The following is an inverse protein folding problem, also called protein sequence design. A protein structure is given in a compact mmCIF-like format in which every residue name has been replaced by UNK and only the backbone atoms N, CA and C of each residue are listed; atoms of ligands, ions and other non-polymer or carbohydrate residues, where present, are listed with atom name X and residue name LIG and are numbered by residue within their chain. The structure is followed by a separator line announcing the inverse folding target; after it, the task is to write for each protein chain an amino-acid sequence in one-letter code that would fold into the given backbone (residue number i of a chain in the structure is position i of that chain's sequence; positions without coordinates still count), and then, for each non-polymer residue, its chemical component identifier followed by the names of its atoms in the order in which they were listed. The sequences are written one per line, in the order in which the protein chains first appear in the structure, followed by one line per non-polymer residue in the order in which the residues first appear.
data_IF_106679506672
#
_entry.id   IF_106679506672
#
_cell.length_a   1.000
_cell.length_b   1.000
_cell.length_c   1.000
_cell.angle_alpha   90.00
_cell.angle_beta   90.00
_cell.angle_gamma   90.00
#
_symmetry.space_group_name_H-M   'P 1'
#
loop_
_entity.id
_entity.type
_entity.pdbx_description
1 polymer ?
#
# COMPACT_ATOMS: atom_id res chain seq x y z
N UNK A 1 -63.86 -36.18 38.51
CA UNK A 1 -63.27 -35.85 39.26
C UNK A 1 -62.33 -35.62 39.03
N UNK A 2 -61.44 -33.85 39.42
CA UNK A 2 -60.01 -34.11 38.59
C UNK A 2 -58.72 -34.41 40.21
N UNK A 3 -58.13 -35.07 39.80
CA UNK A 3 -57.03 -35.28 40.81
C UNK A 3 -55.43 -34.94 40.25
N UNK A 4 -54.41 -34.11 40.81
CA UNK A 4 -53.14 -33.72 40.44
C UNK A 4 -52.20 -34.31 41.72
N UNK A 5 -51.62 -35.56 41.50
CA UNK A 5 -50.29 -36.01 42.09
C UNK A 5 -49.31 -35.83 42.00
N UNK A 6 -48.16 -35.21 42.75
CA UNK A 6 -46.68 -35.49 42.34
C UNK A 6 -46.37 -34.58 41.31
N UNK A 7 -45.64 -34.23 40.60
CA UNK A 7 -44.88 -33.25 39.49
C UNK A 7 -43.64 -33.10 39.92
N UNK A 8 -42.36 -32.48 38.43
CA UNK A 8 -41.56 -31.74 38.79
C UNK A 8 -41.08 -30.35 38.71
N UNK A 9 -40.53 -29.80 40.41
CA UNK A 9 -40.05 -28.44 40.61
C UNK A 9 -39.63 -28.33 39.31
N UNK A 10 -39.94 -27.11 38.51
CA UNK A 10 -39.41 -25.87 37.59
C UNK A 10 -37.77 -25.38 38.13
N UNK A 11 -38.02 -24.93 39.62
CA UNK A 11 -37.27 -24.29 39.98
C UNK A 11 -36.13 -24.62 40.44
N UNK A 12 -36.30 -25.72 41.94
CA UNK A 12 -35.31 -26.36 42.59
C UNK A 12 -35.08 -27.83 42.13
N UNK A 13 -35.70 -28.39 41.01
CA UNK A 13 -35.66 -29.84 40.40
C UNK A 13 -35.63 -31.06 41.30
N UNK A 14 -36.83 -30.81 42.48
CA UNK A 14 -37.79 -31.76 43.19
C UNK A 14 -38.33 -32.43 42.80
N UNK A 15 -39.18 -33.64 43.15
CA UNK A 15 -40.10 -34.05 42.85
C UNK A 15 -41.28 -33.43 44.00
N UNK A 16 -42.14 -32.59 43.52
CA UNK A 16 -43.38 -32.43 44.19
C UNK A 16 -44.18 -33.18 44.99
N UNK A 17 -44.52 -32.91 46.29
CA UNK A 17 -44.89 -34.25 47.05
C UNK A 17 -46.28 -33.76 47.62
N UNK A 18 -47.05 -33.26 47.06
CA UNK A 18 -48.48 -32.88 46.95
C UNK A 18 -49.83 -33.76 46.07
N UNK A 19 -50.91 -34.04 46.62
CA UNK A 19 -51.75 -34.52 45.54
C UNK A 19 -52.78 -33.99 46.17
N UNK A 20 -53.85 -33.43 45.17
CA UNK A 20 -54.44 -31.92 44.85
C UNK A 20 -56.08 -32.89 44.66
N UNK A 21 -57.45 -32.51 44.87
CA UNK A 21 -58.53 -33.18 44.47
C UNK A 21 -59.32 -31.52 44.13
N UNK A 22 -59.98 -31.72 42.97
CA UNK A 22 -60.62 -30.64 42.54
C UNK A 22 -62.00 -30.96 43.26
N UNK A 23 -62.54 -30.60 44.33
CA UNK A 23 -64.23 -29.77 44.62
C UNK A 23 -64.66 -29.61 43.42
N UNK A 24 -65.93 -29.74 42.43
CA UNK A 24 -66.07 -29.42 41.47
C UNK A 24 -67.56 -28.62 41.95
N UNK A 25 -68.06 -28.99 43.34
CA UNK A 25 -69.29 -28.11 43.71
C UNK A 25 -68.65 -27.37 44.34
N UNK A 26 -68.18 -27.55 45.41
CA UNK A 26 -67.43 -26.20 46.09
C UNK A 26 -65.94 -25.28 45.13
N UNK A 27 -66.04 -25.41 43.85
CA UNK A 27 -65.23 -24.52 42.90
C UNK A 27 -63.66 -24.77 43.33
N UNK A 28 -63.34 -25.78 44.83
CA UNK A 28 -62.09 -25.48 45.55
C UNK A 28 -61.10 -26.34 45.56
N UNK A 29 -59.80 -26.65 45.81
CA UNK A 29 -58.97 -27.45 45.77
C UNK A 29 -58.75 -27.87 47.28
N UNK A 30 -58.93 -29.26 47.47
CA UNK A 30 -58.49 -29.72 48.61
C UNK A 30 -57.33 -30.77 48.63
N UNK A 31 -55.95 -30.45 49.40
CA UNK A 31 -54.83 -30.94 49.45
C UNK A 31 -55.16 -32.57 50.17
N UNK A 32 -54.71 -33.74 49.53
CA UNK A 32 -54.89 -34.98 50.26
C UNK A 32 -53.43 -35.15 50.82
N UNK A 33 -53.51 -35.72 52.03
CA UNK A 33 -52.04 -36.29 52.91
C UNK A 33 -52.19 -37.77 52.66
N UNK A 34 -51.16 -38.21 51.28
CA UNK A 34 -50.76 -39.04 50.43
C UNK A 34 -49.61 -39.74 50.59
N UNK A 35 -49.21 -41.22 51.04
CA UNK A 35 -48.31 -41.60 51.01
C UNK A 35 -46.78 -40.43 50.31
N UNK A 36 -46.04 -40.57 50.69
CA UNK A 36 -44.57 -40.03 50.16
C UNK A 36 -44.58 -41.53 48.50
N UNK A 37 -44.72 -42.54 48.59
CA UNK A 37 -44.80 -43.30 47.59
C UNK A 37 -46.05 -43.12 46.59
N UNK A 38 -46.69 -42.14 46.72
CA UNK A 38 -47.65 -41.87 45.78
C UNK A 38 -47.73 -40.70 45.36
N UNK A 39 -47.23 -39.59 46.60
CA UNK A 39 -47.62 -38.09 45.96
C UNK A 39 -45.93 -37.61 44.99
N UNK A 40 -44.69 -38.42 45.78
CA UNK A 40 -43.48 -37.75 45.46
C UNK A 40 -42.51 -38.42 44.20
N UNK A 41 -43.08 -38.72 43.08
CA UNK A 41 -43.05 -38.71 41.72
C UNK A 41 -43.37 -38.21 40.80
N UNK A 42 -42.71 -38.37 39.32
CA UNK A 42 -43.07 -37.66 38.34
C UNK A 42 -43.21 -38.55 37.49
N UNK A 43 -43.31 -38.03 35.97
CA UNK A 43 -43.84 -38.94 34.37
C UNK A 43 -44.10 -39.97 34.94
N UNK A 44 -45.38 -40.02 36.43
CA UNK A 44 -46.16 -41.49 36.16
C UNK A 44 -47.45 -41.30 35.74
N UNK A 45 -48.55 -42.67 35.34
CA UNK A 45 -50.23 -42.27 35.40
C UNK A 45 -50.77 -42.36 36.48
N UNK A 46 -51.38 -42.03 36.37
CA UNK A 46 -52.67 -41.72 37.36
C UNK A 46 -54.25 -41.87 36.86
N UNK A 47 -55.08 -42.67 37.41
CA UNK A 47 -56.19 -43.28 37.05
C UNK A 47 -56.48 -43.20 38.31
N UNK A 48 -58.20 -42.76 37.92
CA UNK A 48 -59.47 -42.32 39.12
C UNK A 48 -60.35 -43.35 38.94
N UNK A 49 -61.10 -44.02 39.56
CA UNK A 49 -62.04 -45.18 40.04
C UNK A 49 -63.35 -44.80 41.22
N UNK A 50 -64.20 -44.45 40.71
CA UNK A 50 -65.51 -44.45 41.41
C UNK A 50 -66.35 -45.52 42.22
N UNK A 51 -66.08 -46.36 43.16
CA UNK A 51 -66.40 -47.37 43.61
C UNK A 51 -67.72 -47.03 44.04
N UNK A 52 -67.73 -46.37 45.03
CA UNK A 52 -69.13 -45.38 45.61
C UNK A 52 -69.48 -44.45 45.45
N UNK A 53 -70.19 -43.23 45.84
CA UNK A 53 -70.92 -41.83 46.36
C UNK A 53 -69.95 -41.70 48.02
N UNK A 54 -69.27 -42.39 48.43
CA UNK A 54 -68.13 -42.37 49.36
C UNK A 54 -66.80 -42.87 49.45
N UNK A 55 -66.68 -43.39 48.84
CA UNK A 55 -65.56 -43.91 48.18
C UNK A 55 -64.50 -43.93 47.10
N UNK A 56 -63.27 -43.40 46.69
CA UNK A 56 -63.01 -43.17 45.46
C UNK A 56 -61.57 -44.04 45.37
N UNK A 57 -61.26 -44.48 44.86
CA UNK A 57 -59.74 -45.45 44.39
C UNK A 57 -58.78 -44.63 43.74
N UNK A 58 -57.71 -44.40 43.79
CA UNK A 58 -56.96 -43.64 42.53
C UNK A 58 -56.00 -44.79 42.77
N UNK A 59 -55.09 -44.96 41.24
CA UNK A 59 -53.73 -45.91 40.89
C UNK A 59 -52.81 -44.93 40.25
N UNK A 60 -52.22 -44.97 41.36
CA UNK A 60 -50.66 -44.76 40.66
C UNK A 60 -49.71 -45.69 40.04
N UNK A 61 -49.54 -45.40 38.81
CA UNK A 61 -48.20 -46.66 38.16
C UNK A 61 -47.31 -45.83 37.54
N UNK A 62 -46.01 -46.51 37.66
CA UNK A 62 -44.51 -46.28 37.32
C UNK A 62 -44.16 -44.50 37.99
N UNK A 63 -42.74 -44.04 36.97
CA UNK A 63 -42.50 -42.76 37.86
C UNK A 63 -40.91 -42.91 38.25
N UNK A 64 -40.64 -41.63 38.20
CA UNK A 64 -39.61 -41.53 38.58
C UNK A 64 -39.68 -40.85 40.11
N UNK A 65 -38.95 -41.15 41.22
CA UNK A 65 -38.82 -40.89 42.76
C UNK A 65 -37.93 -39.38 42.89
N UNK A 66 -36.88 -39.36 41.94
CA UNK A 66 -36.16 -38.41 41.78
C UNK A 66 -35.37 -37.54 40.82
N UNK A 67 -34.65 -36.80 40.73
CA UNK A 67 -34.24 -35.86 40.18
C UNK A 67 -33.06 -36.71 39.41
N UNK A 68 -32.46 -37.70 39.32
CA UNK A 68 -31.64 -38.60 39.11
C UNK A 68 -31.81 -39.42 38.29
N UNK A 69 -33.59 -39.28 37.86
CA UNK A 69 -34.00 -40.60 37.60
C UNK A 69 -34.18 -41.90 37.94
N UNK A 70 -34.48 -41.97 38.99
CA UNK A 70 -34.01 -43.34 40.15
C UNK A 70 -35.83 -43.80 39.24
N UNK A 71 -36.05 -44.91 38.96
CA UNK A 71 -37.14 -45.47 38.57
C UNK A 71 -37.75 -46.34 39.71
N UNK A 72 -39.15 -45.98 39.54
CA UNK A 72 -39.75 -46.59 40.90
C UNK A 72 -39.72 -48.16 40.42
N UNK A 73 -39.39 -49.02 41.26
CA UNK A 73 -39.47 -50.71 41.03
C UNK A 73 -40.74 -50.99 41.96
N UNK A 74 -40.63 -52.31 42.08
CA UNK A 74 -40.92 -53.20 42.79
C UNK A 74 -40.96 -53.01 44.50
N UNK A 75 -41.59 -53.10 45.37
CA UNK A 75 -43.03 -52.47 45.11
C UNK A 75 -44.09 -52.37 44.81
N UNK A 76 -43.55 -50.71 45.00
CA UNK A 76 -44.37 -49.17 44.96
C UNK A 76 -44.46 -48.95 43.48
N UNK A 77 -44.30 -49.70 42.54
CA UNK A 77 -44.35 -49.20 40.94
C UNK A 77 -45.84 -49.23 40.53
N UNK A 78 -46.90 -50.01 41.44
CA UNK A 78 -48.02 -49.88 41.31
C UNK A 78 -48.68 -49.70 42.75
N UNK A 79 -49.26 -48.37 43.28
CA UNK A 79 -49.97 -48.00 44.36
C UNK A 79 -51.66 -47.95 44.11
N UNK A 80 -52.37 -48.80 45.39
CA UNK A 80 -53.81 -48.06 45.15
C UNK A 80 -53.91 -47.09 46.62
N UNK A 81 -54.77 -45.97 46.22
CA UNK A 81 -54.82 -45.54 47.24
C UNK A 81 -56.39 -45.05 47.06
N UNK A 82 -57.19 -45.51 48.47
CA UNK A 82 -58.60 -45.24 48.74
C UNK A 82 -58.82 -44.01 49.17
N UNK A 83 -60.15 -43.20 48.88
CA UNK A 83 -60.26 -42.04 49.21
C UNK A 83 -61.53 -42.10 49.79
N UNK A 84 -61.82 -42.05 51.32
CA UNK A 84 -63.53 -42.30 51.87
C UNK A 84 -63.95 -40.83 52.24
N UNK A 85 -64.99 -40.45 51.81
CA UNK A 85 -65.64 -39.41 52.53
C UNK A 85 -66.25 -40.08 54.36
N UNK A 86 -65.79 -38.82 55.28
CA UNK A 86 -66.09 -38.83 56.66
C UNK A 86 -67.80 -38.85 56.59
N UNK A 87 -68.09 -39.06 58.16
CA UNK A 87 -69.44 -38.63 58.41
C UNK A 87 -70.41 -36.82 58.29
N UNK A 88 -69.23 -36.47 57.78
CA UNK A 88 -69.53 -35.41 57.56
C UNK A 88 -69.10 -34.71 56.03
N UNK A 89 -69.32 -35.54 55.28
CA UNK A 89 -68.96 -35.66 53.77
C UNK A 89 -68.07 -35.01 53.16
N UNK A 90 -66.65 -35.03 54.15
CA UNK A 90 -64.70 -34.52 53.85
C UNK A 90 -64.16 -36.05 53.27
N UNK A 91 -63.45 -35.58 51.92
CA UNK A 91 -62.92 -36.43 51.62
C UNK A 91 -61.23 -36.82 52.67
N UNK A 92 -61.15 -37.85 52.89
CA UNK A 92 -59.98 -38.17 53.65
C UNK A 92 -58.99 -39.02 53.06
N UNK A 93 -58.21 -39.67 53.04
CA UNK A 93 -57.07 -40.75 52.58
C UNK A 93 -57.38 -41.35 53.65
N UNK A 94 -57.46 -42.85 52.78
CA UNK A 94 -57.57 -44.38 53.10
C UNK A 94 -56.54 -45.12 53.12
N UNK A 95 -56.80 -46.59 53.24
CA UNK A 95 -55.61 -47.07 52.97
C UNK A 95 -54.85 -47.46 51.81
N UNK A 96 -53.61 -47.07 51.56
CA UNK A 96 -52.61 -47.28 50.49
C UNK A 96 -51.64 -48.53 50.34
N UNK A 97 -51.75 -48.93 49.20
CA UNK A 97 -51.35 -50.30 49.06
C UNK A 97 -50.66 -50.31 47.73
N UNK A 98 -48.98 -51.01 48.34
CA UNK A 98 -48.32 -51.48 47.12
C UNK A 98 -48.51 -52.71 46.47
N UNK A 99 -48.36 -53.07 45.15
CA UNK A 99 -47.96 -54.05 44.48
C UNK A 99 -48.20 -55.38 45.49
N UNK A 100 -47.54 -55.73 46.42
CA UNK A 100 -47.47 -56.67 47.31
C UNK A 100 -48.70 -56.81 48.36
N UNK A 101 -49.14 -55.81 48.87
CA UNK A 101 -50.46 -55.55 49.70
C UNK A 101 -51.49 -55.54 49.25
N UNK A 102 -51.67 -55.32 47.74
CA UNK A 102 -53.05 -55.88 46.51
C UNK A 102 -53.11 -56.84 46.35
N UNK A 103 -51.82 -57.90 46.62
CA UNK A 103 -51.36 -59.22 46.53
C UNK A 103 -51.97 -60.25 47.75
N UNK A 104 -52.40 -59.35 48.87
CA UNK A 104 -52.29 -60.39 50.08
C UNK A 104 -53.83 -60.88 50.13
N UNK A 105 -54.14 -61.87 50.23
CA UNK A 105 -55.47 -62.66 50.67
C UNK A 105 -56.47 -62.19 51.23
N UNK A 106 -55.82 -61.19 52.30
CA UNK A 106 -56.07 -60.33 53.34
C UNK A 106 -57.06 -59.50 53.24
N UNK A 107 -56.28 -58.81 52.07
CA UNK A 107 -56.57 -57.20 51.13
C UNK A 107 -58.33 -57.86 49.99
N UNK A 108 -57.85 -59.03 49.32
CA UNK A 108 -59.11 -59.44 48.81
C UNK A 108 -60.43 -60.27 49.16
N UNK A 109 -59.88 -60.77 50.50
CA UNK A 109 -61.62 -61.00 51.04
C UNK A 109 -61.95 -59.52 51.60
N UNK A 110 -61.39 -58.42 52.21
CA UNK A 110 -61.87 -56.89 52.33
C UNK A 110 -62.93 -56.30 51.18
N UNK A 111 -62.04 -56.52 49.90
CA UNK A 111 -62.60 -55.95 48.83
C UNK A 111 -63.47 -56.91 48.28
N UNK A 112 -63.47 -57.88 48.59
CA UNK A 112 -64.85 -58.85 48.34
C UNK A 112 -66.31 -58.49 49.28
N UNK A 113 -65.83 -58.17 50.20
CA UNK A 113 -67.01 -57.50 51.35
C UNK A 113 -67.52 -56.17 50.85
N UNK A 114 -66.48 -55.45 50.13
CA UNK A 114 -67.10 -54.41 50.20
C UNK A 114 -68.05 -54.11 48.91
N UNK A 115 -67.56 -54.62 47.59
CA UNK A 115 -68.34 -54.83 46.64
C UNK A 115 -70.14 -55.05 46.94
N UNK A 116 -69.51 -56.53 47.65
CA UNK A 116 -71.47 -56.59 48.46
C UNK A 116 -72.00 -55.87 49.24
N UNK A 117 -71.04 -55.15 49.94
CA UNK A 117 -72.06 -53.84 50.45
C UNK A 117 -72.80 -53.07 49.65
N UNK A 118 -72.01 -52.55 48.63
CA UNK A 118 -71.67 -51.29 47.65
C UNK A 118 -73.11 -51.98 46.63
N UNK A 119 -73.20 -52.98 46.56
CA UNK A 119 -74.75 -53.81 45.88
C UNK A 119 -75.87 -53.88 46.68
N UNK A 120 -75.99 -53.89 47.87
CA UNK A 120 -76.75 -53.62 48.87
C UNK A 120 -77.49 -52.43 48.76
N UNK A 121 -76.58 -51.56 49.03
CA UNK A 121 -77.01 -50.03 48.97
C UNK A 121 -77.57 -49.19 47.81
N UNK A 122 -76.77 -50.01 46.84
CA UNK A 122 -77.65 -49.84 45.58
C UNK A 122 -79.03 -50.02 45.18
N UNK A 123 -79.55 -50.83 45.67
CA UNK A 123 -80.86 -51.97 45.87
C UNK A 123 -81.92 -51.07 46.45
N UNK A 124 -81.51 -50.77 47.82
CA UNK A 124 -81.81 -50.26 49.10
C UNK A 124 -82.43 -48.56 48.91
N UNK A 125 -81.49 -48.10 48.14
CA UNK A 125 -81.63 -46.18 48.43
C UNK A 125 -82.64 -45.91 47.03
N UNK A 126 -82.61 -46.60 45.77
CA UNK A 126 -82.68 -46.27 44.00
C UNK A 126 -84.43 -47.19 44.02
N UNK A 127 -84.87 -47.45 44.98
CA UNK A 127 -86.10 -48.28 45.08
C UNK A 127 -87.33 -47.55 45.82
N UNK A 128 -87.11 -47.18 46.53
CA UNK A 128 -87.94 -46.00 47.31
C UNK A 128 -88.91 -45.57 46.62
N UNK A 129 -90.14 -44.84 46.55
CA UNK A 129 -91.26 -44.32 46.24
C UNK A 129 -91.77 -43.05 47.60
N UNK A 130 -90.82 -41.99 47.32
CA UNK A 130 -91.34 -40.96 48.48
C UNK A 130 -92.84 -40.54 48.30
N UNK A 131 -93.83 -40.41 49.45
CA UNK A 131 -94.79 -39.83 49.46
C UNK A 131 -94.68 -38.42 49.98
N UNK A 132 -95.24 -37.41 49.17
CA UNK A 132 -95.83 -36.23 49.19
C UNK A 132 -96.77 -35.48 48.74
N UNK A 133 -97.26 -34.15 49.19
CA UNK A 133 -98.74 -34.20 48.69
C UNK A 133 -98.58 -33.51 47.19
N UNK A 134 -99.27 -34.30 46.06
CA UNK A 134 -99.04 -34.02 44.90
C UNK A 134 -99.09 -32.12 44.34
N UNK A 135 -99.65 -31.36 45.12
CA UNK A 135 -100.27 -29.90 44.56
C UNK A 135 -99.00 -29.11 44.57
N UNK A 136 -98.01 -29.50 45.92
CA UNK A 136 -96.67 -28.38 46.16
C UNK A 136 -95.38 -28.51 45.30
N UNK A 137 -95.67 -30.20 44.28
CA UNK A 137 -94.90 -30.52 43.76
C UNK A 137 -95.30 -30.27 42.11
N UNK A 138 -96.38 -29.47 41.80
CA UNK A 138 -96.97 -29.38 40.83
C UNK A 138 -96.43 -27.70 40.62
N UNK A 139 -96.57 -26.86 41.38
CA UNK A 139 -96.41 -25.28 41.52
C UNK A 139 -94.84 -25.24 41.36
N UNK A 140 -94.09 -26.25 42.03
CA UNK A 140 -92.36 -26.05 41.89
C UNK A 140 -92.15 -27.05 40.13
N UNK A 141 -92.84 -27.68 39.78
CA UNK A 141 -92.67 -27.92 38.15
C UNK A 141 -93.00 -27.01 37.75
N UNK A 142 -94.18 -26.17 37.66
CA UNK A 142 -94.41 -25.17 36.75
C UNK A 142 -93.48 -24.14 36.61
N UNK A 143 -92.39 -23.71 37.86
CA UNK A 143 -91.83 -22.86 38.21
C UNK A 143 -90.33 -22.96 37.33
N UNK A 144 -90.16 -23.85 37.61
CA UNK A 144 -88.82 -24.79 37.25
C UNK A 144 -88.99 -24.59 35.57
N UNK A 145 -90.13 -25.04 35.13
CA UNK A 145 -90.22 -25.01 33.71
C UNK A 145 -90.08 -23.98 33.22
N UNK A 146 -90.99 -23.13 33.56
CA UNK A 146 -90.96 -21.60 33.19
C UNK A 146 -89.01 -20.58 33.39
N UNK A 147 -88.35 -21.39 34.37
CA UNK A 147 -87.01 -20.95 34.36
C UNK A 147 -86.33 -21.40 33.02
N UNK A 148 -86.56 -22.88 33.17
CA UNK A 148 -85.51 -24.05 31.77
C UNK A 148 -86.11 -23.16 30.87
N UNK A 149 -87.42 -22.64 30.48
CA UNK A 149 -87.56 -22.23 29.00
C UNK A 149 -86.90 -20.86 28.82
N UNK A 150 -87.00 -19.88 30.23
CA UNK A 150 -86.16 -18.44 30.13
C UNK A 150 -84.35 -18.55 29.59
N UNK A 151 -83.80 -19.79 30.65
CA UNK A 151 -82.79 -20.52 30.67
C UNK A 151 -82.08 -20.97 29.37
N UNK A 152 -83.18 -21.52 28.29
CA UNK A 152 -83.05 -22.39 26.96
C UNK A 152 -83.14 -20.59 26.29
N UNK A 153 -83.92 -19.64 26.02
CA UNK A 153 -83.89 -18.66 25.33
C UNK A 153 -82.47 -17.92 25.19
N UNK A 154 -81.74 -17.60 26.78
CA UNK A 154 -80.78 -17.00 26.83
C UNK A 154 -79.73 -18.01 26.00
N UNK A 155 -79.42 -19.30 25.83
CA UNK A 155 -78.56 -19.74 25.71
C UNK A 155 -78.50 -20.29 24.40
N UNK A 156 -79.43 -19.82 23.36
CA UNK A 156 -79.89 -19.58 21.79
C UNK A 156 -79.55 -18.28 21.62
N UNK A 157 -79.73 -17.36 22.47
CA UNK A 157 -78.86 -15.80 22.06
C UNK A 157 -77.74 -16.08 22.17
N UNK A 158 -76.99 -16.56 22.80
CA UNK A 158 -75.17 -16.50 23.06
C UNK A 158 -75.03 -18.00 21.89
N UNK A 159 -75.74 -18.10 21.78
CA UNK A 159 -75.12 -19.60 20.30
C UNK A 159 -75.05 -18.85 19.01
N UNK A 160 -76.13 -17.90 18.86
CA UNK A 160 -75.91 -16.74 17.67
C UNK A 160 -75.19 -16.04 17.64
N UNK A 161 -74.67 -15.36 19.04
CA UNK A 161 -73.24 -14.33 19.04
C UNK A 161 -72.01 -14.94 18.56
N UNK A 162 -72.16 -16.25 19.64
CA UNK A 162 -70.75 -17.34 19.10
C UNK A 162 -70.61 -17.54 17.61
N UNK A 163 -72.00 -18.08 17.14
CA UNK A 163 -71.73 -18.63 15.69
C UNK A 163 -71.41 -17.33 14.72
N UNK A 164 -72.02 -15.70 15.25
CA UNK A 164 -71.16 -14.65 13.92
C UNK A 164 -69.78 -14.19 15.04
N UNK A 165 -69.84 -14.02 15.87
CA UNK A 165 -68.44 -13.95 16.05
C UNK A 165 -67.28 -15.23 14.98
N UNK A 166 -67.90 -16.31 15.58
CA UNK A 166 -66.75 -17.19 14.52
C UNK A 166 -66.63 -16.79 12.75
N UNK A 167 -67.88 -16.56 12.21
CA UNK A 167 -67.72 -15.78 10.78
C UNK A 167 -67.10 -14.86 10.81
N UNK A 168 -66.97 -13.62 11.54
CA UNK A 168 -66.38 -12.70 11.56
C UNK A 168 -64.84 -12.88 11.61
N UNK A 169 -64.33 -13.75 12.81
CA UNK A 169 -63.06 -14.50 12.89
C UNK A 169 -62.67 -14.81 11.48
N UNK A 170 -63.49 -16.02 10.91
CA UNK A 170 -63.23 -16.56 9.50
C UNK A 170 -63.07 -15.96 7.81
N UNK A 171 -63.85 -14.52 8.38
CA UNK A 171 -63.32 -13.43 7.16
C UNK A 171 -61.93 -12.77 7.68
N UNK A 172 -61.61 -12.34 9.03
CA UNK A 172 -60.28 -12.07 9.29
C UNK A 172 -59.46 -12.47 9.02
N UNK A 173 -59.65 -14.30 9.00
CA UNK A 173 -58.92 -15.31 8.77
C UNK A 173 -58.73 -15.19 7.12
N UNK A 174 -59.64 -14.99 6.54
CA UNK A 174 -59.34 -15.20 4.89
C UNK A 174 -58.80 -13.74 4.48
N UNK A 175 -58.80 -12.65 4.72
CA UNK A 175 -58.50 -11.78 4.90
C UNK A 175 -56.81 -11.42 5.55
N UNK A 176 -56.59 -12.01 6.35
CA UNK A 176 -54.79 -12.44 6.50
C UNK A 176 -53.92 -13.25 5.70
N UNK A 177 -54.53 -14.43 5.31
CA UNK A 177 -54.36 -14.93 4.01
C UNK A 177 -53.82 -14.76 3.01
N UNK A 178 -54.85 -13.54 2.39
CA UNK A 178 -54.97 -12.58 1.05
C UNK A 178 -53.69 -11.75 1.01
N UNK A 179 -53.46 -11.06 2.74
CA UNK A 179 -52.02 -10.31 2.50
C UNK A 179 -50.59 -11.21 3.00
N UNK A 180 -51.31 -12.51 3.46
CA UNK A 180 -49.57 -13.28 3.33
C UNK A 180 -49.14 -13.82 2.26
N UNK A 181 -50.32 -13.93 0.97
CA UNK A 181 -49.98 -14.17 -0.06
C UNK A 181 -49.75 -13.25 -0.86
N UNK A 182 -50.33 -12.07 -0.76
CA UNK A 182 -49.66 -10.79 -1.52
C UNK A 182 -48.26 -10.50 -1.10
N UNK A 183 -47.86 -10.98 -0.06
CA UNK A 183 -46.14 -10.23 0.60
C UNK A 183 -45.63 -11.48 0.37
N UNK A 184 -45.90 -12.61 -0.15
CA UNK A 184 -45.40 -14.06 -0.71
C UNK A 184 -44.79 -13.57 -1.77
N UNK A 185 -45.70 -13.03 -2.61
CA UNK A 185 -45.59 -13.01 -4.08
C UNK A 185 -44.36 -11.51 -4.52
N UNK A 186 -45.03 -10.73 -3.58
CA UNK A 186 -43.84 -9.43 -3.13
C UNK A 186 -42.28 -9.70 -3.36
N UNK A 187 -42.30 -10.74 -2.15
CA UNK A 187 -40.45 -11.58 -1.34
C UNK A 187 -40.18 -12.25 -2.86
N UNK A 188 -40.85 -13.40 -3.62
CA UNK A 188 -40.54 -13.89 -4.71
C UNK A 188 -40.11 -13.05 -5.59
N UNK A 189 -41.08 -11.49 -6.08
CA UNK A 189 -40.77 -10.60 -6.77
C UNK A 189 -39.39 -10.18 -6.52
N UNK A 190 -38.94 -9.46 -5.50
CA UNK A 190 -37.70 -8.95 -4.56
C UNK A 190 -36.21 -10.25 -4.53
N UNK A 191 -36.76 -10.90 -4.51
CA UNK A 191 -35.49 -12.57 -4.82
C UNK A 191 -35.29 -12.50 -6.19
N UNK A 192 -35.63 -12.41 -7.07
CA UNK A 192 -35.40 -12.38 -8.48
C UNK A 192 -34.40 -11.07 -8.84
N UNK A 193 -35.28 -10.29 -8.75
CA UNK A 193 -34.60 -8.72 -9.02
C UNK A 193 -33.41 -9.02 -8.11
N UNK A 194 -33.21 -9.06 -6.68
CA UNK A 194 -31.70 -9.38 -6.48
C UNK A 194 -30.76 -10.20 -7.00
N UNK A 195 -31.49 -11.91 -7.46
CA UNK A 195 -30.76 -12.80 -8.71
C UNK A 195 -30.03 -12.04 -9.47
N UNK A 196 -31.09 -11.17 -10.20
CA UNK A 196 -30.48 -10.15 -11.67
C UNK A 196 -29.41 -9.09 -10.96
N UNK A 197 -29.55 -8.57 -9.85
CA UNK A 197 -28.43 -7.84 -9.92
C UNK A 197 -27.08 -8.46 -9.57
N UNK A 198 -27.48 -9.57 -9.00
CA UNK A 198 -25.90 -10.38 -8.08
C UNK A 198 -25.25 -10.82 -9.39
N UNK A 199 -26.09 -11.48 -10.61
CA UNK A 199 -25.66 -12.13 -12.09
C UNK A 199 -24.83 -10.45 -12.55
N UNK A 200 -25.26 -9.25 -12.97
CA UNK A 200 -24.87 -8.36 -13.13
C UNK A 200 -24.07 -7.45 -12.41
N UNK A 201 -23.65 -8.05 -11.21
CA UNK A 201 -22.53 -7.68 -10.26
C UNK A 201 -21.16 -8.68 -11.23
N UNK A 202 -22.00 -9.95 -10.77
CA UNK A 202 -20.56 -10.83 -11.57
C UNK A 202 -19.81 -10.57 -12.57
N UNK A 203 -21.10 -9.94 -13.57
CA UNK A 203 -20.56 -9.85 -14.93
C UNK A 203 -19.56 -9.21 -15.08
N UNK A 204 -19.66 -7.60 -14.13
CA UNK A 204 -19.11 -6.35 -13.74
C UNK A 204 -17.71 -6.85 -13.69
N UNK A 205 -17.66 -7.74 -12.50
CA UNK A 205 -16.42 -7.98 -11.62
C UNK A 205 -15.81 -8.78 -12.59
N UNK A 206 -16.36 -9.57 -13.56
CA UNK A 206 -15.49 -9.97 -14.72
C UNK A 206 -14.87 -9.60 -15.68
N UNK A 207 -15.53 -7.93 -15.92
CA UNK A 207 -15.22 -7.37 -17.07
C UNK A 207 -13.76 -6.23 -15.91
N UNK A 208 -14.36 -6.15 -15.46
CA UNK A 208 -13.08 -5.55 -14.44
C UNK A 208 -12.04 -6.19 -14.75
N UNK A 209 -12.10 -7.15 -14.11
CA UNK A 209 -11.27 -8.35 -14.18
C UNK A 209 -10.27 -8.39 -15.26
N UNK A 210 -11.11 -8.64 -16.70
CA UNK A 210 -10.11 -8.62 -17.75
C UNK A 210 -9.37 -7.40 -18.15
N UNK A 211 -10.05 -5.96 -17.78
CA UNK A 211 -9.43 -5.10 -18.05
C UNK A 211 -8.01 -4.57 -17.03
N UNK A 212 -8.27 -5.13 -16.05
CA UNK A 212 -7.08 -4.79 -15.13
C UNK A 212 -5.84 -5.96 -15.61
N UNK A 213 -6.28 -6.99 -16.39
CA UNK A 213 -5.43 -8.47 -16.66
C UNK A 213 -4.58 -7.68 -18.06
N UNK A 214 -5.44 -7.12 -18.84
CA UNK A 214 -5.04 -6.13 -19.95
C UNK A 214 -4.27 -5.68 -19.61
N UNK A 215 -4.39 -4.48 -18.70
CA UNK A 215 -3.17 -3.50 -18.30
C UNK A 215 -2.36 -3.71 -17.13
N UNK A 216 -2.12 -4.66 -16.44
CA UNK A 216 -0.91 -5.60 -16.00
C UNK A 216 0.12 -6.26 -17.44
N UNK A 217 -0.80 -6.38 -18.80
CA UNK A 217 0.30 -6.99 -19.52
C UNK A 217 0.36 -5.94 -20.43
N UNK A 218 -0.08 -4.68 -20.23
CA UNK A 218 0.57 -3.16 -20.96
C UNK A 218 1.99 -2.64 -20.09
N UNK A 219 1.44 -2.85 -18.73
CA UNK A 219 2.66 -2.58 -18.39
C UNK A 219 3.85 -3.20 -17.85
N UNK A 220 3.78 -4.20 -18.02
CA UNK A 220 4.89 -5.49 -18.04
C UNK A 220 5.98 -5.35 -19.49
N UNK A 221 4.75 -4.77 -20.55
CA UNK A 221 6.05 -4.53 -21.63
C UNK A 221 6.40 -3.14 -21.94
N UNK A 222 5.86 -2.54 -21.05
CA UNK A 222 6.52 -1.06 -21.29
C UNK A 222 7.41 -1.18 -19.93
N UNK A 223 8.00 -1.95 -19.31
CA UNK A 223 8.48 -1.93 -17.96
C UNK A 223 9.94 -2.75 -18.97
N UNK A 224 9.28 -3.90 -19.65
CA UNK A 224 10.49 -3.97 -20.24
C UNK A 224 11.45 -3.57 -21.05
N UNK A 225 10.32 -3.07 -22.12
CA UNK A 225 11.34 -1.48 -23.16
C UNK A 225 11.78 -0.77 -22.05
N UNK A 226 11.08 -0.28 -21.09
CA UNK A 226 12.14 0.68 -20.58
C UNK A 226 13.77 -0.20 -19.93
N UNK A 227 13.31 -1.07 -19.41
CA UNK A 227 15.03 -1.65 -18.91
C UNK A 227 15.93 -1.80 -20.15
N UNK A 228 15.12 -2.22 -21.51
CA UNK A 228 16.30 -2.29 -22.67
C UNK A 228 16.74 -1.29 -22.79
N UNK A 229 15.76 -0.38 -22.49
CA UNK A 229 16.59 1.14 -22.97
C UNK A 229 17.30 2.13 -22.10
N UNK A 230 17.32 1.67 -20.40
CA UNK A 230 18.14 2.06 -19.42
C UNK A 230 19.69 1.21 -19.61
N UNK A 231 19.80 -0.60 -20.30
CA UNK A 231 20.87 -1.27 -20.55
C UNK A 231 21.27 -0.81 -21.85
N UNK A 232 20.61 0.19 -22.65
CA UNK A 232 21.62 0.40 -23.89
C UNK A 232 21.51 2.16 -23.85
N UNK A 233 20.85 2.91 -22.71
CA UNK A 233 21.66 4.03 -22.35
C UNK A 233 22.92 3.73 -21.59
N UNK A 234 23.02 2.92 -20.75
CA UNK A 234 24.07 2.70 -19.60
C UNK A 234 25.55 1.85 -20.62
N UNK A 235 25.58 1.43 -21.88
CA UNK A 235 26.41 0.88 -22.68
C UNK A 235 27.02 2.29 -23.70
N UNK A 236 25.83 2.93 -23.60
CA UNK A 236 25.85 4.08 -24.61
C UNK A 236 27.15 5.38 -23.60
N UNK A 237 26.29 5.41 -22.20
CA UNK A 237 27.57 6.11 -21.21
C UNK A 237 29.16 5.53 -21.27
N UNK A 238 29.01 3.97 -21.05
CA UNK A 238 30.61 3.79 -20.96
C UNK A 238 31.56 4.03 -22.32
N UNK A 239 30.37 3.57 -23.47
CA UNK A 239 31.71 3.88 -24.62
C UNK A 239 31.94 5.71 -24.55
N UNK A 240 30.95 6.16 -24.48
CA UNK A 240 31.28 7.76 -24.50
C UNK A 240 32.32 8.32 -23.38
N UNK A 241 32.13 7.34 -22.18
CA UNK A 241 33.50 7.54 -20.85
C UNK A 241 35.04 7.23 -21.66
N UNK A 242 34.45 5.91 -22.36
CA UNK A 242 36.08 5.52 -22.74
C UNK A 242 36.92 6.26 -23.88
N UNK A 243 35.75 6.70 -24.93
CA UNK A 243 35.88 7.44 -25.81
C UNK A 243 36.89 9.32 -25.18
N UNK A 244 36.03 9.67 -24.11
CA UNK A 244 36.90 10.64 -23.66
C UNK A 244 37.93 10.73 -23.01
N UNK A 245 38.01 9.24 -22.39
CA UNK A 245 39.13 8.79 -21.58
C UNK A 245 40.28 8.94 -23.20
N UNK A 246 39.79 8.51 -23.90
CA UNK A 246 40.82 8.50 -25.30
C UNK A 246 41.07 9.74 -25.64
N UNK A 247 40.40 10.66 -25.82
CA UNK A 247 40.84 11.92 -26.08
C UNK A 247 41.43 12.87 -24.71
N UNK A 248 41.24 12.20 -23.68
CA UNK A 248 42.34 13.44 -22.84
C UNK A 248 43.73 12.54 -22.86
N UNK A 249 43.55 11.66 -23.62
CA UNK A 249 44.99 10.76 -23.59
C UNK A 249 46.03 11.22 -24.43
N UNK A 250 45.19 11.58 -25.34
CA UNK A 250 45.97 11.92 -26.88
C UNK A 250 46.14 13.67 -26.83
N UNK A 251 45.21 13.86 -26.13
CA UNK A 251 45.27 15.72 -25.69
C UNK A 251 46.87 15.79 -24.81
N UNK A 252 46.87 15.00 -23.72
CA UNK A 252 47.96 15.15 -22.83
C UNK A 252 49.02 14.28 -23.62
N UNK A 253 49.35 13.72 -24.93
CA UNK A 253 50.35 13.31 -25.82
C UNK A 253 50.81 14.45 -26.30
N UNK A 254 49.94 14.85 -27.02
CA UNK A 254 49.96 16.13 -27.71
C UNK A 254 50.31 17.20 -27.42
N UNK A 255 50.10 17.78 -25.87
CA UNK A 255 50.56 18.47 -25.10
C UNK A 255 52.10 18.48 -24.81
N UNK A 256 52.21 17.20 -24.51
CA UNK A 256 53.83 16.80 -24.26
C UNK A 256 54.78 17.19 -25.52
N UNK A 257 53.82 16.75 -26.80
CA UNK A 257 54.92 16.96 -27.68
C UNK A 257 55.36 18.32 -28.07
N UNK A 258 54.09 19.06 -27.78
CA UNK A 258 54.21 20.76 -28.20
C UNK A 258 55.28 21.21 -27.03
N UNK A 259 55.48 21.20 -25.71
CA UNK A 259 56.01 21.26 -24.79
C UNK A 259 57.40 21.01 -24.98
N UNK A 260 57.69 19.86 -25.71
CA UNK A 260 59.24 19.00 -26.44
C UNK A 260 59.69 20.12 -27.27
N UNK A 261 58.60 20.31 -28.14
CA UNK A 261 58.94 21.64 -29.01
C UNK A 261 59.05 22.60 -28.98
N UNK A 262 58.52 22.81 -28.21
CA UNK A 262 58.92 24.46 -27.28
C UNK A 262 60.09 24.73 -26.49
N UNK A 263 60.67 23.08 -26.02
CA UNK A 263 61.87 23.40 -24.92
C UNK A 263 63.04 22.91 -26.37
N UNK A 264 62.91 22.30 -27.47
CA UNK A 264 64.03 22.33 -28.14
C UNK A 264 63.97 23.70 -29.23
N UNK A 265 63.20 24.31 -29.69
CA UNK A 265 62.96 25.85 -30.24
C UNK A 265 63.79 26.44 -29.25
N UNK A 266 63.46 26.90 -27.73
CA UNK A 266 63.99 27.87 -26.56
C UNK A 266 65.64 27.24 -27.05
N UNK A 267 66.44 25.81 -27.30
CA UNK A 267 67.42 25.71 -27.18
C UNK A 267 68.41 25.79 -28.50
N UNK A 268 67.55 25.85 -29.07
CA UNK A 268 67.90 26.61 -30.32
C UNK A 268 68.39 27.72 -29.98
N UNK A 269 66.72 28.17 -30.06
CA UNK A 269 67.33 30.27 -29.96
C UNK A 269 68.46 30.89 -28.99
N UNK A 270 68.50 30.48 -27.72
CA UNK A 270 69.36 30.34 -26.74
C UNK A 270 71.27 29.83 -27.20
N UNK A 271 71.06 29.13 -28.34
CA UNK A 271 72.73 28.63 -28.53
C UNK A 271 73.54 29.76 -29.11
N UNK A 272 73.13 30.01 -30.24
CA UNK A 272 73.90 31.37 -30.69
C UNK A 272 74.35 32.47 -29.94
N UNK A 273 73.07 33.05 -29.96
CA UNK A 273 72.91 34.65 -29.06
C UNK A 273 73.86 34.44 -27.44
N UNK A 274 73.69 33.10 -27.15
CA UNK A 274 75.23 33.40 -25.66
C UNK A 274 76.06 33.09 -26.34
N UNK A 275 76.52 32.98 -27.45
CA UNK A 275 78.32 33.43 -27.69
C UNK A 275 78.12 34.51 -28.63
N UNK A 276 77.21 35.66 -28.83
CA UNK A 276 77.75 36.51 -29.52
C UNK A 276 77.54 38.16 -28.57
N UNK A 277 78.73 38.81 -28.89
CA UNK A 277 78.63 39.81 -28.22
C UNK A 277 79.51 41.00 -28.66
N UNK A 278 78.52 41.91 -29.19
CA UNK A 278 79.01 42.76 -29.78
C UNK A 278 78.08 43.89 -29.59
N UNK A 279 78.80 45.83 -29.56
CA UNK A 279 77.93 46.85 -29.47
C UNK A 279 76.54 47.31 -30.53
N UNK A 280 76.69 46.81 -31.71
CA UNK A 280 75.50 46.33 -32.47
C UNK A 280 74.60 45.37 -32.38
N UNK A 281 74.81 44.33 -31.94
CA UNK A 281 73.74 43.64 -31.69
C UNK A 281 73.29 42.96 -30.35
N UNK A 282 71.88 42.95 -30.57
CA UNK A 282 71.28 43.24 -28.84
C UNK A 282 71.93 42.05 -27.83
N UNK A 283 72.18 42.78 -27.00
CA UNK A 283 72.62 41.30 -26.20
C UNK A 283 71.63 40.36 -25.50
N UNK A 284 71.65 39.13 -25.91
CA UNK A 284 71.19 38.21 -25.13
C UNK A 284 71.99 37.82 -23.69
N UNK A 285 71.04 37.86 -22.32
CA UNK A 285 70.97 38.27 -20.72
C UNK A 285 71.37 36.44 -20.23
N UNK A 286 70.11 35.69 -20.91
CA UNK A 286 70.05 34.88 -20.57
C UNK A 286 68.76 34.04 -20.96
N UNK A 287 68.50 32.44 -20.44
CA UNK A 287 66.86 32.05 -20.62
C UNK A 287 66.56 31.09 -19.77
N UNK A 288 65.05 31.44 -19.73
CA UNK A 288 64.60 30.58 -18.33
C UNK A 288 63.64 28.85 -19.34
N UNK A 289 63.26 28.27 -18.71
CA UNK A 289 62.73 27.04 -18.96
C UNK A 289 61.42 26.51 -17.92
N UNK A 290 61.77 27.71 -16.73
CA UNK A 290 60.86 26.60 -15.66
C UNK A 290 59.41 27.88 -15.81
N UNK A 291 57.97 27.23 -15.99
CA UNK A 291 56.57 27.77 -16.43
C UNK A 291 56.55 27.93 -17.84
N UNK A 292 57.27 28.60 -18.38
CA UNK A 292 57.06 28.95 -19.88
C UNK A 292 58.73 29.05 -20.37
N UNK A 293 58.85 28.76 -21.63
CA UNK A 293 60.12 29.25 -22.29
C UNK A 293 60.26 31.00 -22.53
N UNK A 294 61.11 31.01 -21.85
CA UNK A 294 61.17 32.90 -21.91
C UNK A 294 63.25 33.08 -22.07
N UNK A 295 63.20 33.77 -23.16
CA UNK A 295 64.66 34.70 -23.79
C UNK A 295 64.19 36.14 -22.93
N UNK A 296 65.58 36.28 -22.53
CA UNK A 296 65.79 37.82 -21.97
C UNK A 296 67.04 38.54 -22.30
N UNK A 297 66.76 39.78 -23.29
CA UNK A 297 67.68 40.44 -23.75
C UNK A 297 67.97 41.93 -23.26
N UNK A 298 68.96 42.40 -23.53
CA UNK A 298 69.20 44.00 -23.00
C UNK A 298 67.97 44.21 -23.65
N UNK A 299 67.33 45.50 -22.91
CA UNK A 299 66.07 46.50 -23.54
C UNK A 299 66.36 47.61 -23.96
N UNK A 300 65.82 47.48 -25.40
CA UNK A 300 65.81 48.18 -26.09
C UNK A 300 64.86 49.57 -26.29
N UNK A 301 64.14 50.82 -26.94
CA UNK A 301 63.34 51.41 -26.31
C UNK A 301 62.27 51.48 -27.53
N UNK A 302 62.72 51.39 -28.40
CA UNK A 302 61.48 51.13 -29.83
C UNK A 302 62.62 50.15 -30.98
N UNK A 303 61.65 50.18 -32.11
CA UNK A 303 62.22 49.44 -33.45
C UNK A 303 62.27 50.35 -34.45
N UNK A 304 63.05 50.12 -35.41
CA UNK A 304 62.77 51.07 -36.11
C UNK A 304 61.72 51.35 -37.25
N UNK A 305 61.08 50.41 -36.91
CA UNK A 305 59.78 50.33 -38.02
C UNK A 305 59.08 51.12 -37.35
N UNK A 306 59.00 51.25 -35.81
CA UNK A 306 58.07 52.28 -34.96
C UNK A 306 58.48 53.55 -35.34
N UNK A 307 59.68 53.66 -34.75
CA UNK A 307 60.31 55.16 -35.07
C UNK A 307 59.98 55.63 -36.33
N UNK A 308 60.56 54.84 -37.70
CA UNK A 308 59.82 55.80 -38.89
C UNK A 308 58.57 55.75 -38.88
N UNK A 309 57.39 55.13 -38.18
CA UNK A 309 56.05 55.43 -38.40
C UNK A 309 55.86 56.68 -37.60
N UNK A 310 56.69 56.83 -36.57
CA UNK A 310 56.60 57.70 -35.66
C UNK A 310 57.08 59.37 -35.83
N UNK A 311 58.04 59.39 -36.51
CA UNK A 311 59.25 60.63 -36.37
C UNK A 311 59.67 60.02 -37.96
N UNK A 312 60.22 61.55 -38.47
CA UNK A 312 61.09 61.36 -39.39
C UNK A 312 62.23 61.51 -39.43
N UNK A 313 62.80 60.25 -39.96
CA UNK A 313 64.46 60.31 -39.29
C UNK A 313 65.22 61.22 -39.96
N UNK A 314 66.16 61.57 -39.76
CA UNK A 314 67.01 63.09 -40.45
C UNK A 314 68.25 62.00 -41.21
N UNK A 315 68.58 62.25 -42.61
CA UNK A 315 69.39 61.24 -43.33
C UNK A 315 70.98 61.11 -42.47
N UNK A 316 71.38 61.81 -41.29
CA UNK A 316 72.92 61.84 -40.35
C UNK A 316 71.81 60.65 -39.56
N UNK A 317 71.13 60.45 -39.11
CA UNK A 317 70.04 59.35 -38.50
C UNK A 317 70.27 58.05 -38.95
N UNK A 318 69.82 58.53 -40.54
CA UNK A 318 69.70 56.84 -41.41
C UNK A 318 71.35 56.07 -41.34
N UNK A 319 72.17 57.50 -42.07
CA UNK A 319 73.62 56.42 -41.94
C UNK A 319 74.15 56.57 -40.70
N UNK A 320 74.29 56.67 -39.95
CA UNK A 320 74.38 56.28 -38.45
C UNK A 320 73.72 54.42 -37.82
N UNK A 321 72.34 54.86 -37.99
CA UNK A 321 71.89 53.74 -38.30
C UNK A 321 72.03 52.52 -38.84
N UNK A 322 72.51 52.57 -40.17
CA UNK A 322 73.17 51.76 -41.05
C UNK A 322 74.38 51.57 -40.90
N UNK A 323 74.79 52.26 -40.81
CA UNK A 323 76.56 52.11 -40.13
C UNK A 323 76.59 50.80 -38.77
N UNK A 324 75.79 51.37 -38.13
CA UNK A 324 75.75 50.15 -36.82
C UNK A 324 75.06 49.01 -37.25
N UNK A 325 74.03 48.74 -38.10
CA UNK A 325 73.87 47.74 -38.46
C UNK A 325 74.47 46.81 -39.37
N UNK A 326 75.64 47.71 -40.12
CA UNK A 326 76.64 46.67 -40.91
C UNK A 326 77.32 46.60 -40.38
N UNK A 327 78.51 47.11 -38.94
CA UNK A 327 79.06 46.71 -38.02
C UNK A 327 78.41 45.04 -37.02
N UNK A 328 77.22 45.18 -36.83
CA UNK A 328 76.62 44.16 -36.35
C UNK A 328 76.71 42.86 -37.04
N UNK A 329 76.32 43.46 -38.40
CA UNK A 329 76.42 42.14 -39.32
C UNK A 329 77.56 41.41 -39.78
N UNK A 330 78.51 42.83 -39.74
CA UNK A 330 79.93 41.98 -39.99
C UNK A 330 80.91 41.44 -39.59
N UNK A 331 80.17 41.71 -37.73
CA UNK A 331 80.53 40.76 -36.80
C UNK A 331 80.17 39.47 -37.03
N UNK A 332 78.83 39.15 -37.03
CA UNK A 332 78.03 38.14 -36.96
C UNK A 332 78.81 37.30 -38.36
N UNK A 333 79.26 37.97 -39.55
CA UNK A 333 79.72 37.30 -40.68
C UNK A 333 81.23 37.05 -40.48
N UNK A 334 81.78 37.41 -39.91
CA UNK A 334 83.60 37.25 -39.41
C UNK A 334 83.67 36.61 -38.51
N UNK A 335 82.71 35.62 -37.96
CA UNK A 335 82.38 34.79 -36.60
C UNK A 335 82.64 33.33 -37.18
N UNK A 336 83.95 32.53 -35.96
CA UNK A 336 84.59 31.77 -36.50
C UNK A 336 84.12 30.61 -35.42
N UNK A 337 84.12 29.32 -35.77
CA UNK A 337 84.89 28.63 -36.92
C UNK A 337 84.58 28.79 -38.27
N UNK A 338 82.68 28.90 -38.47
CA UNK A 338 81.85 29.15 -38.97
C UNK A 338 81.15 30.43 -39.16
N UNK A 339 81.34 31.34 -40.84
CA UNK A 339 80.11 32.74 -40.45
C UNK A 339 78.93 32.26 -40.00
N UNK A 340 77.97 33.14 -39.12
CA UNK A 340 76.89 33.54 -38.88
C UNK A 340 75.94 34.70 -39.85
N UNK A 341 75.38 33.84 -40.65
CA UNK A 341 74.08 34.48 -41.34
C UNK A 341 73.05 35.05 -41.19
N UNK A 342 72.47 36.17 -40.72
CA UNK A 342 71.26 36.50 -40.01
C UNK A 342 70.12 36.03 -40.63
N UNK A 343 69.86 36.47 -42.22
CA UNK A 343 68.78 36.11 -43.04
C UNK A 343 67.50 36.87 -43.05
N UNK A 344 67.30 37.15 -41.99
CA UNK A 344 66.30 37.94 -41.46
C UNK A 344 66.41 39.31 -40.85
N UNK A 345 67.07 40.39 -41.42
CA UNK A 345 67.47 41.57 -41.36
C UNK A 345 66.39 42.16 -42.20
N UNK A 346 65.15 42.73 -41.14
CA UNK A 346 64.42 43.82 -41.28
C UNK A 346 64.01 44.79 -40.56
N UNK A 347 63.38 46.09 -41.16
CA UNK A 347 63.12 46.99 -39.84
C UNK A 347 63.01 46.71 -38.65
N UNK A 348 61.90 45.91 -37.83
CA UNK A 348 61.47 45.37 -36.97
C UNK A 348 62.59 44.71 -36.12
N UNK A 349 63.42 44.23 -36.53
CA UNK A 349 64.66 43.40 -36.09
C UNK A 349 66.58 44.06 -35.77
N UNK A 350 66.04 45.80 -36.35
CA UNK A 350 66.78 46.34 -35.55
C UNK A 350 66.11 47.79 -35.04
N UNK A 351 66.22 47.45 -33.64
CA UNK A 351 66.15 48.18 -32.27
C UNK A 351 67.01 49.41 -32.08
N UNK A 352 66.34 50.36 -31.97
CA UNK A 352 66.67 51.63 -31.29
C UNK A 352 66.67 51.96 -30.18
N UNK A 353 67.74 52.38 -29.21
CA UNK A 353 67.95 53.14 -27.83
C UNK A 353 68.69 54.67 -28.10
N UNK A 354 67.94 55.82 -27.84
CA UNK A 354 67.93 57.10 -27.63
C UNK A 354 69.58 57.30 -26.94
N UNK A 355 70.87 57.99 -27.71
CA UNK A 355 72.11 58.23 -27.13
C UNK A 355 71.95 59.73 -27.23
N UNK A 356 72.81 60.20 -26.46
CA UNK A 356 73.08 61.34 -26.06
C UNK A 356 74.32 62.35 -27.24
N UNK A 357 75.02 61.47 -28.14
CA UNK A 357 75.83 61.50 -29.13
C UNK A 357 74.78 62.36 -30.43
N UNK A 358 76.05 62.68 -31.75
CA UNK A 358 75.34 63.58 -32.36
C UNK A 358 74.08 62.60 -33.43
N UNK A 359 73.94 61.55 -33.33
CA UNK A 359 73.36 60.13 -33.88
C UNK A 359 72.06 60.24 -33.25
N UNK A 360 71.89 60.71 -31.96
CA UNK A 360 70.98 60.50 -31.37
C UNK A 360 70.23 59.11 -31.12
N UNK A 361 70.58 58.33 -31.98
CA UNK A 361 70.33 56.36 -31.63
C UNK A 361 71.61 55.67 -31.39
N UNK A 362 71.51 54.24 -31.35
CA UNK A 362 72.08 53.58 -30.79
C UNK A 362 71.45 52.42 -31.28
N UNK A 363 71.86 51.69 -32.66
CA UNK A 363 71.05 51.17 -32.93
C UNK A 363 71.84 49.46 -33.07
N UNK A 364 70.42 48.63 -33.03
CA UNK A 364 71.29 46.88 -32.61
C UNK A 364 70.43 46.28 -33.44
N UNK A 365 70.97 44.79 -34.42
CA UNK A 365 70.52 43.85 -34.65
C UNK A 365 70.06 43.17 -33.41
N UNK A 366 68.64 42.59 -33.45
CA UNK A 366 67.63 41.81 -32.72
C UNK A 366 67.63 40.28 -33.98
N UNK A 367 66.84 39.47 -32.96
CA UNK A 367 66.09 38.06 -33.38
C UNK A 367 67.73 37.19 -34.36
N UNK A 368 68.54 37.19 -34.28
CA UNK A 368 69.47 36.69 -34.66
C UNK A 368 69.42 35.35 -34.19
N UNK A 369 68.88 34.32 -33.40
CA UNK A 369 68.69 33.39 -33.07
C UNK A 369 68.15 32.14 -33.84
N UNK A 370 67.47 32.61 -34.76
CA UNK A 370 67.36 31.61 -36.00
C UNK A 370 68.25 31.94 -37.45
N UNK A 371 69.29 32.46 -37.03
CA UNK A 371 70.28 32.12 -38.07
C UNK A 371 70.92 31.03 -38.00
N UNK A 372 71.38 30.83 -39.85
CA UNK A 372 72.37 29.67 -39.91
C UNK A 372 73.30 29.50 -39.69
N UNK A 373 74.17 28.74 -39.14
CA UNK A 373 75.48 28.32 -39.58
C UNK A 373 75.60 28.11 -40.58
N UNK A 374 76.45 28.31 -41.65
CA UNK A 374 77.31 27.71 -42.83
C UNK A 374 78.01 26.83 -42.20
N UNK A 375 77.49 25.38 -42.98
CA UNK A 375 78.63 24.24 -42.57
C UNK A 375 78.90 24.13 -44.08
N UNK A 376 80.27 24.12 -44.04
CA UNK A 376 81.23 24.30 -45.17
C UNK A 376 81.09 22.54 -45.30
N UNK A 377 80.32 21.55 -46.06
CA UNK A 377 80.79 20.42 -46.40
C UNK A 377 81.65 20.23 -47.22
N UNK A 378 82.58 19.00 -47.08
CA UNK A 378 84.08 19.39 -48.14
C UNK A 378 83.48 17.98 -48.94
N UNK A 379 82.64 18.47 -49.64
CA UNK A 379 82.00 17.28 -50.68
C UNK A 379 81.67 19.20 -51.59
N UNK A 380 82.10 18.99 -52.86
CA UNK A 380 82.30 19.76 -53.53
C UNK A 380 80.58 19.88 -54.41
N UNK A 381 80.36 21.01 -54.14
CA UNK A 381 79.31 22.30 -55.35
C UNK A 381 79.60 23.11 -54.64
N UNK A 382 79.92 23.74 -55.71
CA UNK A 382 80.55 25.49 -55.16
C UNK A 382 79.30 26.41 -55.80
N UNK A 383 78.77 26.86 -54.49
CA UNK A 383 77.68 27.94 -54.52
C UNK A 383 77.52 28.27 -52.97
N UNK A 384 77.46 29.81 -53.01
CA UNK A 384 78.49 31.07 -52.42
C UNK A 384 79.01 31.71 -51.56
N UNK A 385 79.19 31.43 -50.59
CA UNK A 385 79.25 32.41 -48.59
C UNK A 385 79.74 33.51 -48.88
N UNK A 386 80.37 34.23 -50.19
CA UNK A 386 80.27 35.37 -50.07
C UNK A 386 79.51 36.23 -50.76
N UNK A 387 79.37 35.57 -51.58
CA UNK A 387 78.08 36.41 -52.71
C UNK A 387 76.25 36.44 -52.07
N UNK A 388 76.47 35.02 -50.68
CA UNK A 388 74.98 35.07 -49.83
C UNK A 388 75.55 36.62 -48.57
N UNK A 389 76.58 36.82 -48.15
CA UNK A 389 77.11 37.54 -47.26
C UNK A 389 77.17 39.36 -47.71
N UNK A 390 77.45 39.48 -49.46
CA UNK A 390 77.69 40.66 -49.70
C UNK A 390 76.39 40.89 -49.88
N UNK A 391 75.23 39.82 -50.50
CA UNK A 391 73.91 39.93 -51.10
C UNK A 391 73.00 40.55 -49.46
N UNK A 392 73.09 40.17 -48.26
CA UNK A 392 72.84 40.67 -47.47
C UNK A 392 73.37 42.11 -47.06
N UNK A 393 74.55 42.21 -46.85
CA UNK A 393 74.67 43.93 -46.93
C UNK A 393 74.31 44.66 -47.99
N UNK A 394 73.96 44.21 -48.96
CA UNK A 394 73.67 45.12 -50.45
C UNK A 394 72.45 44.81 -50.23
N UNK A 395 71.51 43.76 -49.96
CA UNK A 395 69.64 44.42 -49.97
C UNK A 395 69.43 44.90 -48.53
N UNK A 396 70.13 45.11 -47.50
CA UNK A 396 69.67 45.83 -46.69
C UNK A 396 70.13 47.27 -46.98
N UNK A 397 71.14 47.23 -47.58
CA UNK A 397 71.41 48.82 -48.15
C UNK A 397 70.32 49.28 -49.29
N UNK A 398 69.84 48.21 -50.00
CA UNK A 398 69.45 48.71 -50.92
C UNK A 398 67.95 48.67 -51.05
N UNK A 399 67.51 47.60 -50.25
CA UNK A 399 65.97 47.50 -49.55
C UNK A 399 65.54 48.43 -48.78
N UNK A 400 66.70 48.43 -47.56
CA UNK A 400 66.14 49.64 -46.43
C UNK A 400 66.28 50.60 -46.79
N UNK A 401 67.57 51.16 -47.48
CA UNK A 401 67.97 52.50 -47.81
C UNK A 401 67.06 52.92 -48.89
N UNK A 402 66.80 52.23 -49.97
CA UNK A 402 65.89 52.60 -51.23
C UNK A 402 64.67 52.85 -50.52
N UNK A 403 64.01 51.58 -50.08
CA UNK A 403 62.53 51.73 -49.46
C UNK A 403 62.48 53.09 -48.41
N UNK A 404 63.50 53.36 -47.90
CA UNK A 404 63.30 54.75 -47.15
C UNK A 404 63.80 56.11 -47.75
N UNK A 405 64.67 56.17 -49.06
CA UNK A 405 64.85 57.29 -49.74
C UNK A 405 63.72 57.33 -50.40
N UNK A 406 62.77 56.36 -51.06
CA UNK A 406 61.27 56.08 -51.78
C UNK A 406 60.07 57.01 -51.21
N UNK A 407 60.40 56.56 -49.56
CA UNK A 407 59.35 56.85 -48.84
C UNK A 407 59.54 58.11 -47.83
N UNK A 408 61.14 58.57 -47.77
CA UNK A 408 61.18 59.85 -47.58
C UNK A 408 61.34 61.21 -48.55
N UNK A 409 61.49 60.72 -49.80
CA UNK A 409 61.71 61.66 -50.67
C UNK A 409 60.11 61.77 -51.70
N UNK A 410 59.23 60.55 -51.59
CA UNK A 410 57.77 61.25 -52.03
C UNK A 410 56.67 61.84 -50.79
N UNK A 411 57.38 61.35 -49.46
CA UNK A 411 56.51 62.56 -48.44
C UNK A 411 57.17 63.78 -47.96
N UNK A 412 58.49 64.38 -48.66
CA UNK A 412 59.00 66.02 -49.26
C UNK A 412 58.41 66.46 -50.13
N UNK A 413 57.78 65.79 -50.90
CA UNK A 413 56.87 66.87 -51.99
C UNK A 413 55.52 66.39 -52.27
N UNK A 414 54.73 66.32 -50.40
CA UNK A 414 53.50 66.12 -50.63
C UNK A 414 53.58 66.78 -49.24
N UNK A 415 54.05 67.93 -48.71
CA UNK A 415 53.74 68.74 -47.63
C UNK A 415 53.98 70.59 -48.29
#
# INVERSE_FOLDING_TARGET
MLVISGGRNKKNEDALDDCWIFNITQHSWIKLDVSHSVSKRFVHSLSVFIMSPHCVWIITVGGYADTKWTLVTNPNIVMLTELVTNSKGEWTVGDTLDTNGMNNEEYKKKYQQQLQTVRRIWLEEYQKPRKGDTADIEQTIQALMKSLEEKEREAQVYHQQLEQKEREEAEKEQEIRRYCHQLQEKDREHQVVLQEKDLLIQQKDEEHQKVIEEKDRELQEKEETLQQKDMQHQVLLQENQEELRQKDRELQENQATLRQKDIVILEKDRELPSRVRHPNLVQFIGATKVDNPLILTELMSTSLNQEIRRNRLTNEQILSIAQDVALGLNYLHLFKPQPIIHRDVSSPNVLLKPCTGAACYEAKVADYGTAKLVQVDSTGTVMPGNAAMLHQKLLFLINTVQQWMCTVTLFSLWK
#
